data_IF_041819168972
#
_entry.id   IF_041819168972
#
_cell.length_a   1.000
_cell.length_b   1.000
_cell.length_c   1.000
_cell.angle_alpha   90.00
_cell.angle_beta   90.00
_cell.angle_gamma   90.00
#
_symmetry.space_group_name_H-M   'P 1'
#
loop_
_entity.id
_entity.type
_entity.pdbx_description
1 polymer ?
#
# COMPACT_ATOMS: atom_id res chain seq x y z
N UNK A 1 16.24 -19.76 -8.13
CA UNK A 1 15.54 -19.33 -6.99
C UNK A 1 14.94 -17.91 -6.80
N UNK A 2 15.58 -16.85 -7.62
CA UNK A 2 15.65 -15.65 -7.59
C UNK A 2 14.51 -15.34 -8.09
N UNK A 3 13.96 -15.90 -9.67
CA UNK A 3 12.30 -15.54 -10.20
C UNK A 3 11.28 -16.03 -9.27
N UNK A 4 11.11 -16.97 -8.23
CA UNK A 4 10.06 -17.22 -7.12
C UNK A 4 10.13 -16.05 -6.65
N UNK A 5 11.04 -15.40 -5.76
CA UNK A 5 11.28 -14.54 -4.77
C UNK A 5 10.80 -13.20 -5.64
N UNK A 6 10.99 -12.62 -6.94
CA UNK A 6 10.74 -11.81 -7.17
C UNK A 6 9.13 -11.87 -7.54
N UNK A 7 8.60 -13.51 -8.17
CA UNK A 7 7.05 -13.26 -7.92
C UNK A 7 6.21 -12.80 -6.49
N UNK A 8 7.06 -13.14 -5.38
CA UNK A 8 6.35 -13.39 -4.06
C UNK A 8 6.34 -12.09 -3.74
N UNK A 9 7.10 -11.05 -4.05
CA UNK A 9 7.35 -9.76 -3.42
C UNK A 9 6.48 -8.98 -4.43
N UNK A 10 6.10 -9.19 -5.95
CA UNK A 10 5.22 -8.78 -6.96
C UNK A 10 3.47 -9.24 -6.30
N UNK A 11 3.31 -10.46 -5.59
CA UNK A 11 2.31 -10.72 -5.46
C UNK A 11 1.81 -9.95 -3.69
N UNK A 12 2.88 -9.36 -3.16
CA UNK A 12 2.51 -8.66 -1.75
C UNK A 12 1.85 -7.07 -2.24
N UNK A 13 2.75 -7.20 -3.20
CA UNK A 13 2.46 -5.78 -4.05
C UNK A 13 0.63 -5.97 -4.79
N UNK A 14 0.85 -6.85 -5.34
CA UNK A 14 -0.72 -6.83 -5.57
C UNK A 14 -1.65 -6.50 -4.61
N UNK A 15 -1.36 -7.80 -3.68
CA UNK A 15 -2.36 -7.70 -2.74
C UNK A 15 -2.74 -6.41 -1.94
N UNK A 16 -1.59 -5.71 -1.67
CA UNK A 16 -1.90 -4.36 -1.22
C UNK A 16 -2.57 -3.71 -2.14
N UNK A 17 -2.28 -3.68 -3.56
CA UNK A 17 -2.95 -2.88 -4.30
C UNK A 17 -4.74 -3.06 -4.51
N UNK A 18 -5.15 -4.34 -4.31
CA UNK A 18 -6.19 -5.11 -4.22
C UNK A 18 -6.93 -4.59 -2.88
N UNK A 19 -6.26 -4.87 -1.87
CA UNK A 19 -6.57 -4.51 -0.12
C UNK A 19 -7.51 -2.96 -0.71
N UNK A 20 -6.26 -2.13 -0.78
CA UNK A 20 -6.26 -0.42 -1.03
C UNK A 20 -7.44 0.22 -1.75
N UNK A 21 -7.77 -0.57 -2.97
CA UNK A 21 -8.86 -0.52 -3.75
C UNK A 21 -9.80 -0.58 -3.56
N UNK A 22 -10.47 -1.90 -2.72
CA UNK A 22 -11.77 -2.46 -2.00
C UNK A 22 -11.52 -1.78 -0.77
N UNK A 23 -10.97 -1.54 0.20
CA UNK A 23 -11.20 -0.03 0.80
C UNK A 23 -11.91 0.93 0.58
N UNK A 24 -10.97 1.33 -0.05
CA UNK A 24 -11.71 2.69 -1.34
C UNK A 24 -12.99 2.46 -1.60
N UNK A 25 -13.38 1.79 -2.12
CA UNK A 25 -14.80 1.18 -2.54
C UNK A 25 -15.73 1.43 -1.28
N UNK A 26 -15.49 0.19 -0.53
CA UNK A 26 -16.39 -0.20 0.70
C UNK A 26 -16.46 1.72 1.43
N UNK A 27 -15.48 2.49 1.59
CA UNK A 27 -15.48 3.25 2.39
C UNK A 27 -16.35 4.61 1.84
N UNK A 28 -16.27 4.68 0.59
CA UNK A 28 -17.83 5.52 -0.18
C UNK A 28 -18.65 5.04 -0.16
N UNK A 29 -19.30 3.43 0.18
CA UNK A 29 -20.97 2.80 0.37
C UNK A 29 -20.84 2.80 2.15
N UNK A 30 -20.27 2.96 2.84
CA UNK A 30 -20.40 3.14 3.78
C UNK A 30 -21.14 3.89 4.77
N UNK A 31 -21.85 4.17 5.71
CA UNK A 31 -22.56 5.17 6.73
C UNK A 31 -21.67 5.40 7.80
N UNK A 32 -21.96 6.39 7.82
CA UNK A 32 -21.14 7.09 9.27
C UNK A 32 -22.47 7.21 10.19
N UNK A 33 -21.76 8.78 11.27
CA UNK A 33 -22.74 8.94 11.75
C UNK A 33 -24.07 9.71 11.17
N UNK A 34 -25.08 9.68 11.68
CA UNK A 34 -26.54 10.11 10.62
C UNK A 34 -26.80 9.61 9.95
N UNK A 35 -25.98 8.14 9.45
CA UNK A 35 -26.75 7.76 8.33
C UNK A 35 -26.19 8.05 6.89
N UNK A 36 -25.40 8.80 7.20
CA UNK A 36 -24.83 9.88 5.92
C UNK A 36 -23.84 8.84 5.34
N UNK A 37 -23.09 9.07 4.16
CA UNK A 37 -22.02 8.50 3.17
C UNK A 37 -21.18 9.81 3.64
N UNK A 38 -19.98 9.29 2.83
CA UNK A 38 -18.20 10.16 2.95
C UNK A 38 -18.87 11.34 2.15
N UNK A 39 -19.65 11.17 0.90
CA UNK A 39 -19.55 12.21 0.21
C UNK A 39 -20.60 12.70 0.90
N UNK A 40 -21.75 13.08 1.46
CA UNK A 40 -22.74 13.60 1.67
C UNK A 40 -22.12 13.97 2.57
N UNK A 41 -21.19 14.26 3.94
CA UNK A 41 -20.54 14.74 4.91
C UNK A 41 -19.61 15.94 4.33
N UNK A 42 -18.89 15.33 3.59
CA UNK A 42 -17.53 16.09 3.09
C UNK A 42 -17.17 16.47 1.44
N UNK A 43 -18.65 16.06 0.54
CA UNK A 43 -18.18 16.08 -0.64
C UNK A 43 -17.77 15.52 -1.50
N UNK A 44 -18.09 15.44 -2.67
CA UNK A 44 -16.95 14.60 -3.71
C UNK A 44 -15.27 14.91 -3.38
N UNK A 45 -15.22 15.79 -2.79
CA UNK A 45 -13.66 15.98 -2.67
C UNK A 45 -12.97 14.42 -2.17
N UNK A 46 -13.96 14.07 -1.25
CA UNK A 46 -12.92 12.70 -0.25
C UNK A 46 -12.67 11.63 -1.11
N UNK A 47 -13.57 11.90 -2.36
CA UNK A 47 -13.32 10.38 -2.90
C UNK A 47 -11.57 10.24 -3.71
N UNK A 48 -11.09 11.41 -4.18
CA UNK A 48 -9.13 11.61 -4.45
C UNK A 48 -8.74 11.14 -2.91
N UNK A 49 -8.54 11.55 -1.79
CA UNK A 49 -7.93 10.87 -0.60
C UNK A 49 -8.18 9.25 -0.54
N UNK A 50 -9.42 8.72 -0.72
CA UNK A 50 -9.77 7.63 -0.59
C UNK A 50 -8.89 6.53 -1.08
N UNK A 51 -8.82 6.68 -2.38
CA UNK A 51 -7.82 5.94 -3.80
C UNK A 51 -6.46 6.58 -3.38
N UNK A 52 -5.97 7.30 -2.64
CA UNK A 52 -4.22 7.78 -2.30
C UNK A 52 -3.47 6.09 -1.97
N UNK A 53 -4.13 5.48 -1.01
CA UNK A 53 -3.35 4.11 -1.05
C UNK A 53 -3.34 3.23 -2.27
N UNK A 54 -4.21 3.20 -3.20
CA UNK A 54 -3.92 2.61 -4.28
C UNK A 54 -3.13 3.06 -5.30
N UNK A 55 -3.08 4.70 -5.42
CA UNK A 55 -1.52 5.27 -6.12
C UNK A 55 -0.31 4.67 -5.45
N UNK A 56 -0.23 4.82 -4.14
CA UNK A 56 1.26 4.77 -3.68
C UNK A 56 1.43 3.09 -4.03
N UNK A 57 0.36 1.92 -4.05
CA UNK A 57 0.31 0.97 -4.46
C UNK A 57 1.42 1.14 -5.67
N UNK A 58 0.71 1.74 -6.58
CA UNK A 58 0.90 1.71 -8.62
C UNK A 58 2.19 1.84 -8.49
N UNK A 59 2.60 3.32 -7.86
CA UNK A 59 4.01 4.04 -8.04
C UNK A 59 5.22 2.78 -7.37
N UNK A 60 4.75 1.84 -6.14
CA UNK A 60 5.43 0.64 -5.90
C UNK A 60 5.95 -0.51 -6.68
N UNK A 61 4.06 -0.91 -7.65
CA UNK A 61 4.49 -1.81 -8.61
C UNK A 61 5.07 -1.08 -9.81
N UNK A 62 4.93 0.07 -9.76
CA UNK A 62 5.76 0.45 -11.42
C UNK A 62 7.30 0.58 -10.82
N UNK A 63 8.13 0.81 -9.85
CA UNK A 63 9.30 0.79 -9.44
C UNK A 63 9.75 -0.82 -9.20
N UNK A 64 9.01 -1.47 -9.15
CA UNK A 64 9.33 -3.05 -8.80
C UNK A 64 9.24 -3.83 -10.50
N UNK A 65 9.21 -2.75 -11.38
CA UNK A 65 9.54 -3.40 -12.48
C UNK A 65 10.58 -2.74 -13.44
N UNK A 66 11.25 -1.47 -12.76
CA UNK A 66 12.06 -1.19 -13.37
C UNK A 66 13.67 -2.47 -13.66
N UNK A 67 13.88 -2.63 -15.33
CA UNK A 67 15.49 -3.07 -15.27
C UNK A 67 16.19 -1.54 -15.23
N UNK A 68 17.71 -2.69 -14.80
CA UNK A 68 18.97 -1.69 -14.22
C UNK A 68 19.08 -0.41 -13.02
N UNK A 69 18.40 -1.56 -12.23
CA UNK A 69 18.35 -0.09 -10.77
C UNK A 69 19.39 -0.69 -9.67
N UNK A 70 19.31 -0.03 -8.90
CA UNK A 70 20.72 -0.41 -7.84
C UNK A 70 20.17 -1.15 -6.90
N UNK A 71 20.70 -2.39 -6.42
CA UNK A 71 20.13 -3.37 -5.60
C UNK A 71 19.09 -3.22 -4.78
N UNK A 72 19.64 -1.67 -3.75
CA UNK A 72 19.05 -1.24 -2.56
C UNK A 72 17.42 -0.80 -3.27
N UNK A 73 17.13 -0.15 -4.62
CA UNK A 73 16.07 0.67 -5.08
C UNK A 73 14.62 0.00 -4.66
N UNK A 74 14.42 -1.21 -4.91
CA UNK A 74 13.01 -1.82 -4.72
C UNK A 74 12.97 -2.12 -2.92
N UNK A 75 14.08 -2.48 -2.19
CA UNK A 75 13.63 -2.68 -1.11
C UNK A 75 13.36 -0.89 -0.29
N UNK A 76 13.87 -0.24 -0.61
CA UNK A 76 13.99 1.20 -0.15
C UNK A 76 12.81 1.94 -0.46
N UNK A 77 12.48 1.55 -1.81
CA UNK A 77 11.21 2.20 -2.76
C UNK A 77 9.91 1.55 -1.92
N UNK A 78 9.80 0.18 -1.96
CA UNK A 78 8.76 -0.39 -0.61
C UNK A 78 8.41 0.31 0.37
N UNK A 79 9.78 0.15 0.91
CA UNK A 79 9.71 0.88 2.67
C UNK A 79 9.03 2.38 2.56
N UNK A 80 9.63 3.37 1.62
CA UNK A 80 9.02 4.89 1.73
C UNK A 80 7.69 4.43 1.47
N UNK A 81 7.05 3.62 0.75
CA UNK A 81 5.43 3.16 0.50
C UNK A 81 4.82 2.66 1.39
N UNK A 82 5.52 2.22 1.98
CA UNK A 82 4.94 1.22 3.44
C UNK A 82 4.71 2.96 4.31
N UNK A 83 5.77 3.14 4.60
CA UNK A 83 6.07 4.80 5.87
C UNK A 83 4.98 5.40 5.37
N UNK A 84 4.73 6.20 3.79
CA UNK A 84 3.86 6.79 3.47
C UNK A 84 2.20 6.06 3.65
N UNK A 85 2.20 5.24 3.36
CA UNK A 85 1.05 4.27 3.75
C UNK A 85 0.18 4.49 5.29
N UNK A 86 1.31 4.27 5.99
CA UNK A 86 1.30 4.46 8.04
C UNK A 86 0.56 5.95 7.73
N UNK A 87 1.33 6.75 7.22
CA UNK A 87 1.62 8.24 7.31
C UNK A 87 0.02 8.77 6.78
N UNK A 88 -0.78 8.54 5.98
CA UNK A 88 -1.51 8.51 5.02
C UNK A 88 -3.46 7.84 6.10
N UNK A 89 -3.25 6.94 6.77
CA UNK A 89 -3.61 5.83 7.66
C UNK A 89 -4.24 6.98 8.70
N UNK A 90 -3.03 7.59 9.31
CA UNK A 90 -3.15 8.47 10.44
C UNK A 90 -3.57 9.49 9.81
N UNK A 91 -3.62 9.81 9.53
CA UNK A 91 -4.20 11.33 8.58
C UNK A 91 -6.10 10.95 8.27
N UNK A 92 -6.23 9.56 7.71
CA UNK A 92 -7.75 9.15 7.56
C UNK A 92 -8.42 8.55 8.80
N UNK A 93 -7.72 8.71 9.54
CA UNK A 93 -8.35 8.26 11.23
C UNK A 93 -9.51 9.88 11.75
N UNK A 94 -8.82 10.80 10.85
CA UNK A 94 -9.74 12.16 11.31
C UNK A 94 -10.80 12.05 10.36
N UNK A 95 -10.62 11.29 9.37
CA UNK A 95 -11.74 11.42 8.05
C UNK A 95 -12.88 10.72 8.61
N UNK A 96 -12.21 9.11 8.54
CA UNK A 96 -13.13 7.90 9.01
C UNK A 96 -12.75 7.39 10.19
N UNK A 97 -12.33 7.90 11.00
CA UNK A 97 -12.22 6.98 12.29
C UNK A 97 -11.97 6.05 11.99
N UNK A 98 -12.50 4.89 12.91
CA UNK A 98 -11.95 3.20 13.50
C UNK A 98 -11.75 2.40 11.63
N UNK A 99 -12.86 3.38 10.97
CA UNK A 99 -12.55 2.71 9.31
C UNK A 99 -11.41 2.37 8.61
N UNK A 100 -10.71 3.58 9.13
CA UNK A 100 -9.11 3.77 8.99
C UNK A 100 -8.48 2.63 8.45
N UNK A 101 -8.62 1.42 9.63
CA UNK A 101 -7.65 0.36 9.66
C UNK A 101 -7.99 -0.59 8.41
N UNK A 102 -8.98 -0.21 7.66
CA UNK A 102 -9.31 -1.00 6.47
C UNK A 102 -7.93 -1.15 5.33
N UNK A 103 -6.95 0.31 5.60
CA UNK A 103 -5.95 0.63 4.87
C UNK A 103 -4.78 0.13 5.48
N UNK A 104 -4.81 -0.53 6.76
CA UNK A 104 -3.58 -1.09 7.32
C UNK A 104 -3.34 -2.47 7.03
N UNK A 105 -4.51 -3.14 6.47
CA UNK A 105 -4.14 -4.32 5.57
C UNK A 105 -3.55 -4.35 4.37
N UNK A 106 -3.47 -2.82 3.57
CA UNK A 106 -3.19 -2.75 2.44
C UNK A 106 -1.68 -2.74 3.15
N UNK A 107 -1.30 -1.57 4.19
CA UNK A 107 0.36 -1.35 4.58
C UNK A 107 0.73 -2.43 4.95
N UNK A 108 0.29 -3.58 5.29
CA UNK A 108 1.01 -4.83 6.08
C UNK A 108 1.71 -5.11 5.02
N UNK A 109 0.92 -5.54 4.17
CA UNK A 109 1.66 -6.31 2.44
C UNK A 109 2.74 -5.34 1.91
N UNK A 110 2.43 -3.85 2.16
CA UNK A 110 3.24 -3.38 1.28
C UNK A 110 4.65 -3.38 1.83
N UNK A 111 4.83 -3.86 3.64
CA UNK A 111 5.71 -3.71 4.25
C UNK A 111 6.38 -5.18 4.24
N UNK A 112 5.81 -5.80 3.68
CA UNK A 112 5.82 -7.49 4.22
C UNK A 112 6.69 -7.65 2.68
N UNK A 113 6.25 -7.31 1.65
CA UNK A 113 6.94 -7.14 0.30
C UNK A 113 8.19 -6.35 0.48
N UNK A 114 8.40 -5.55 1.30
CA UNK A 114 9.99 -4.27 1.91
C UNK A 114 10.48 -5.53 1.97
N UNK A 115 10.27 -6.58 3.96
CA UNK A 115 10.55 -6.94 4.36
C UNK A 115 11.35 -8.25 3.65
N UNK A 116 10.71 -8.70 2.55
CA UNK A 116 10.63 -9.86 1.85
C UNK A 116 11.81 -9.64 0.56
N UNK A 117 12.13 -8.39 0.63
CA UNK A 117 12.92 -7.73 -0.57
C UNK A 117 14.41 -7.75 0.41
N UNK A 118 14.15 -7.25 1.30
CA UNK A 118 15.80 -6.99 2.08
C UNK A 118 16.08 -8.36 2.71
N UNK A 119 15.47 -9.49 3.10
CA UNK A 119 16.14 -10.49 3.18
C UNK A 119 16.47 -11.32 2.24
N UNK A 120 15.98 -11.00 0.81
CA UNK A 120 16.58 -11.62 -0.37
C UNK A 120 18.19 -10.93 -0.48
N UNK A 121 17.80 -9.65 -0.53
CA UNK A 121 19.62 -8.98 -0.96
C UNK A 121 20.36 -9.33 -0.18
N UNK A 122 20.12 -9.27 1.38
CA UNK A 122 21.25 -9.89 2.40
C UNK A 122 21.45 -11.78 2.19
N UNK A 123 20.50 -12.27 1.85
CA UNK A 123 21.30 -13.91 1.20
C UNK A 123 22.01 -13.62 0.52
N UNK A 124 22.14 -12.65 -0.82
CA UNK A 124 22.27 -13.01 -1.81
C UNK A 124 23.49 -12.26 -1.09
N UNK A 125 23.82 -11.58 -0.58
CA UNK A 125 25.41 -10.78 -0.30
C UNK A 125 26.19 -11.36 -0.09
N UNK A 126 25.72 -12.88 0.74
CA UNK A 126 26.57 -13.74 1.80
C UNK A 126 26.72 -14.81 0.93
N UNK A 127 26.40 -14.89 -0.50
CA UNK A 127 26.61 -16.18 -1.20
C UNK A 127 27.73 -15.85 -2.55
N UNK A 128 28.12 -14.32 -2.44
CA UNK A 128 29.48 -14.25 -3.62
C UNK A 128 30.70 -13.33 -2.72
#
# INVERSE_FOLDING_TARGET
MEYRFKQIIKTFIYLSLFTSFFSGILLLFLKFEDQKTLVEIHSSKVIFPLFVPFLIGLVCLYSSRRKNVSKYYIPVTLTIGSVLLFYFEIGMFNLVGNYAFFYLISATFLLSSSVTSFIFEFKNKNQN
#
